data_IF_737011080126
#
_entry.id   IF_737011080126
#
_cell.length_a   1.000
_cell.length_b   1.000
_cell.length_c   1.000
_cell.angle_alpha   90.00
_cell.angle_beta   90.00
_cell.angle_gamma   90.00
#
_symmetry.space_group_name_H-M   'P 1'
#
loop_
_entity.id
_entity.type
_entity.pdbx_description
1 polymer ?
#
# COMPACT_ATOMS: atom_id res chain seq x y z
N UNK A 1 51.46 -7.07 -42.41
CA UNK A 1 50.06 -7.41 -42.21
C UNK A 1 49.70 -8.31 -43.50
N UNK A 2 49.67 -9.41 -43.57
CA UNK A 2 48.92 -10.50 -44.50
C UNK A 2 47.29 -10.16 -44.79
N UNK A 3 47.02 -9.70 -46.02
CA UNK A 3 45.81 -9.68 -46.31
C UNK A 3 45.17 -11.02 -46.62
N UNK A 4 44.17 -11.06 -45.75
CA UNK A 4 43.34 -12.67 -45.79
C UNK A 4 42.79 -13.12 -47.34
N UNK A 5 43.28 -14.31 -47.72
CA UNK A 5 43.46 -14.82 -48.87
C UNK A 5 41.94 -14.81 -49.54
N UNK A 6 41.47 -14.52 -50.94
CA UNK A 6 39.95 -14.62 -50.99
C UNK A 6 39.41 -15.89 -50.91
N UNK A 7 40.00 -16.97 -50.72
CA UNK A 7 39.40 -18.17 -50.47
C UNK A 7 38.77 -18.31 -49.05
N UNK A 8 39.53 -17.71 -48.55
CA UNK A 8 39.29 -17.65 -46.52
C UNK A 8 38.17 -16.83 -46.42
N UNK A 9 38.05 -15.51 -47.40
CA UNK A 9 36.82 -14.41 -47.64
C UNK A 9 35.50 -15.04 -48.29
N UNK A 10 35.66 -15.97 -48.89
CA UNK A 10 34.73 -16.74 -49.61
C UNK A 10 34.06 -17.78 -49.10
N UNK A 11 34.98 -18.74 -48.12
CA UNK A 11 34.21 -19.59 -46.85
C UNK A 11 33.60 -18.79 -45.37
N UNK A 12 34.51 -17.61 -45.17
CA UNK A 12 33.77 -16.96 -44.13
C UNK A 12 32.21 -16.40 -44.91
N UNK A 13 32.06 -16.10 -45.98
CA UNK A 13 30.74 -15.64 -46.53
C UNK A 13 29.62 -17.19 -47.11
N UNK A 14 30.15 -17.90 -46.86
CA UNK A 14 29.66 -19.38 -47.01
C UNK A 14 29.04 -19.38 -45.50
N UNK A 15 29.95 -19.48 -44.97
CA UNK A 15 29.73 -19.89 -43.69
C UNK A 15 28.53 -19.14 -42.91
N UNK A 16 28.72 -17.52 -42.92
CA UNK A 16 27.73 -16.30 -42.86
C UNK A 16 26.40 -16.68 -43.49
N UNK A 17 26.41 -17.01 -44.64
CA UNK A 17 24.77 -17.32 -45.63
C UNK A 17 24.21 -18.36 -44.36
N UNK A 18 25.74 -19.41 -44.43
CA UNK A 18 24.63 -20.66 -44.31
C UNK A 18 23.81 -20.32 -42.39
N UNK A 19 24.89 -19.89 -41.48
CA UNK A 19 23.98 -19.43 -40.05
C UNK A 19 23.22 -18.66 -40.57
N UNK A 20 23.08 -17.98 -41.01
CA UNK A 20 21.61 -17.13 -41.32
C UNK A 20 20.57 -17.94 -42.14
N UNK A 21 20.93 -18.75 -43.12
CA UNK A 21 20.02 -19.09 -43.55
C UNK A 21 19.21 -20.51 -42.71
N UNK A 22 20.18 -20.96 -41.81
CA UNK A 22 19.77 -22.00 -40.45
C UNK A 22 18.63 -20.81 -39.59
N UNK A 23 18.55 -19.27 -39.70
CA UNK A 23 17.58 -19.12 -38.63
C UNK A 23 16.35 -18.91 -39.62
N UNK A 24 16.28 -18.83 -40.71
CA UNK A 24 15.54 -17.85 -41.90
C UNK A 24 14.40 -19.20 -42.12
N UNK A 25 14.61 -20.69 -42.12
CA UNK A 25 13.92 -21.86 -42.13
C UNK A 25 13.16 -22.07 -41.10
N UNK A 26 11.60 -21.91 -41.41
CA UNK A 26 10.53 -22.64 -40.16
C UNK A 26 10.55 -23.98 -40.16
N UNK A 27 11.13 -24.53 -39.34
CA UNK A 27 10.92 -25.97 -38.79
C UNK A 27 9.51 -26.13 -38.66
N UNK A 28 9.17 -27.18 -39.52
CA UNK A 28 7.82 -28.17 -39.86
C UNK A 28 7.19 -28.30 -38.70
N UNK A 29 6.34 -27.55 -37.91
CA UNK A 29 5.33 -27.65 -37.09
C UNK A 29 4.70 -28.88 -36.88
N UNK A 30 5.12 -30.04 -36.87
CA UNK A 30 4.21 -31.30 -37.09
C UNK A 30 3.23 -30.90 -35.99
N UNK A 31 1.97 -30.94 -36.11
CA UNK A 31 0.94 -31.13 -35.00
C UNK A 31 1.02 -31.67 -33.75
N UNK A 32 2.08 -31.88 -33.23
CA UNK A 32 2.49 -32.90 -32.05
C UNK A 32 1.65 -32.84 -30.35
N UNK A 33 0.16 -32.12 -30.86
CA UNK A 33 -0.54 -32.15 -29.62
C UNK A 33 -1.34 -33.64 -29.44
N UNK A 34 -0.67 -34.67 -29.86
CA UNK A 34 -1.20 -35.95 -30.11
C UNK A 34 -0.16 -36.67 -28.95
N UNK A 35 -0.69 -37.38 -27.74
CA UNK A 35 0.47 -37.93 -27.03
C UNK A 35 1.29 -38.81 -28.03
N UNK A 36 2.85 -38.69 -27.84
CA UNK A 36 3.64 -39.54 -28.83
C UNK A 36 4.00 -41.22 -28.02
N UNK A 37 3.19 -42.36 -29.01
CA UNK A 37 3.54 -43.11 -28.20
C UNK A 37 5.02 -44.01 -28.18
N UNK A 38 5.39 -44.09 -26.85
CA UNK A 38 6.63 -44.78 -26.21
C UNK A 38 6.96 -46.17 -25.51
N UNK A 39 7.76 -46.65 -26.86
CA UNK A 39 8.06 -47.83 -26.54
C UNK A 39 9.12 -48.64 -26.13
N UNK A 40 9.98 -49.16 -25.01
CA UNK A 40 11.02 -49.40 -24.59
C UNK A 40 11.57 -50.63 -25.25
N UNK A 41 12.70 -50.47 -25.80
CA UNK A 41 13.42 -51.48 -26.75
C UNK A 41 13.76 -53.10 -25.80
N UNK A 42 14.54 -54.07 -26.08
CA UNK A 42 15.12 -55.03 -25.47
C UNK A 42 16.56 -54.35 -24.58
N UNK A 43 17.01 -53.82 -25.05
CA UNK A 43 18.00 -53.32 -24.19
C UNK A 43 17.57 -52.23 -22.92
N UNK A 44 16.05 -51.70 -22.68
CA UNK A 44 15.96 -50.80 -22.13
C UNK A 44 15.65 -49.68 -22.19
N UNK A 45 16.14 -48.90 -23.12
CA UNK A 45 16.09 -47.24 -23.86
C UNK A 45 14.30 -46.87 -24.26
N UNK A 46 14.20 -45.75 -24.24
CA UNK A 46 12.80 -45.55 -24.46
C UNK A 46 12.85 -45.11 -25.75
N UNK A 47 12.45 -45.56 -27.03
CA UNK A 47 12.28 -45.13 -27.97
C UNK A 47 10.66 -44.66 -28.74
N UNK A 48 10.86 -43.73 -29.30
CA UNK A 48 9.30 -43.71 -30.18
C UNK A 48 9.17 -44.88 -31.12
N UNK A 49 7.84 -45.23 -30.97
CA UNK A 49 7.31 -46.29 -31.50
C UNK A 49 7.06 -46.15 -33.09
N UNK A 50 7.20 -45.20 -33.46
CA UNK A 50 7.27 -44.52 -34.64
C UNK A 50 8.19 -44.51 -35.98
N UNK A 51 8.91 -43.71 -35.15
CA UNK A 51 10.08 -42.84 -35.99
C UNK A 51 11.82 -44.11 -35.61
N UNK A 52 11.21 -44.92 -34.44
CA UNK A 52 12.42 -45.88 -33.95
C UNK A 52 13.47 -44.80 -33.33
N UNK A 53 13.46 -43.56 -33.11
CA UNK A 53 14.46 -43.07 -32.67
C UNK A 53 14.71 -43.19 -30.94
N UNK A 54 15.76 -42.90 -30.70
CA UNK A 54 15.86 -42.81 -29.25
C UNK A 54 16.05 -41.70 -28.75
N UNK A 55 14.77 -41.90 -27.65
CA UNK A 55 14.13 -40.40 -26.98
C UNK A 55 14.83 -40.70 -25.61
N UNK A 56 15.95 -39.35 -25.60
CA UNK A 56 16.24 -38.79 -24.41
C UNK A 56 15.36 -38.44 -23.76
N UNK A 57 14.75 -38.90 -22.40
CA UNK A 57 13.65 -38.56 -21.43
C UNK A 57 14.41 -37.35 -20.43
N UNK A 58 14.72 -35.83 -20.65
CA UNK A 58 15.14 -35.52 -19.91
C UNK A 58 14.67 -35.19 -17.91
N UNK A 59 15.70 -36.24 -17.23
CA UNK A 59 15.97 -36.22 -15.97
C UNK A 59 15.97 -35.30 -15.38
N UNK A 60 14.65 -34.46 -14.90
CA UNK A 60 15.12 -33.22 -13.90
C UNK A 60 15.34 -33.54 -12.53
N UNK A 61 17.06 -33.53 -12.28
CA UNK A 61 17.38 -33.23 -11.01
C UNK A 61 16.91 -31.98 -10.12
N UNK A 62 16.30 -32.40 -8.77
CA UNK A 62 15.77 -31.25 -8.14
C UNK A 62 17.10 -30.63 -7.57
N UNK A 63 17.32 -29.08 -8.25
CA UNK A 63 18.45 -28.32 -7.23
C UNK A 63 17.89 -27.15 -6.69
N UNK A 64 18.38 -26.79 -5.47
CA UNK A 64 18.22 -25.39 -4.85
C UNK A 64 18.07 -24.37 -5.84
N UNK A 65 17.06 -23.29 -5.62
CA UNK A 65 16.63 -22.45 -6.72
C UNK A 65 18.09 -21.16 -6.15
N UNK A 66 19.12 -21.44 -4.97
CA UNK A 66 20.10 -20.30 -4.95
C UNK A 66 21.04 -21.62 -6.03
N UNK A 67 21.27 -22.53 -6.11
CA UNK A 67 22.28 -23.00 -6.90
C UNK A 67 21.47 -22.80 -8.40
N UNK A 68 20.52 -22.52 -8.69
CA UNK A 68 20.11 -22.33 -10.56
C UNK A 68 20.60 -20.57 -10.94
N UNK A 69 20.41 -20.00 -9.18
CA UNK A 69 20.95 -18.46 -9.51
C UNK A 69 22.27 -18.07 -9.70
N UNK A 70 22.82 -18.83 -9.30
CA UNK A 70 24.53 -18.99 -9.25
C UNK A 70 24.96 -19.40 -10.37
N UNK A 71 24.60 -20.83 -11.50
CA UNK A 71 24.45 -21.25 -12.49
C UNK A 71 24.28 -20.45 -13.58
N UNK A 72 22.96 -19.52 -12.99
CA UNK A 72 22.33 -18.08 -14.58
C UNK A 72 23.45 -17.34 -14.17
N UNK A 73 23.98 -16.63 -13.00
CA UNK A 73 24.91 -15.84 -13.07
C UNK A 73 25.77 -16.03 -14.00
N UNK A 74 26.68 -17.58 -13.55
CA UNK A 74 27.61 -17.61 -14.05
C UNK A 74 27.49 -17.73 -16.00
N UNK A 75 26.63 -18.63 -16.08
CA UNK A 75 26.13 -18.54 -17.82
C UNK A 75 25.80 -17.17 -18.26
N UNK A 76 25.14 -16.44 -17.65
CA UNK A 76 25.27 -14.61 -18.05
C UNK A 76 26.55 -13.91 -18.26
N UNK A 77 27.73 -14.41 -17.57
CA UNK A 77 29.22 -13.96 -17.85
C UNK A 77 30.02 -14.77 -18.05
N UNK A 78 29.25 -15.55 -19.05
CA UNK A 78 30.33 -16.53 -19.98
C UNK A 78 29.52 -15.66 -21.48
N UNK A 79 28.14 -15.74 -21.46
CA UNK A 79 27.99 -15.08 -22.78
C UNK A 79 27.87 -13.60 -23.50
N UNK A 80 28.21 -12.70 -21.88
CA UNK A 80 28.46 -11.56 -21.88
C UNK A 80 30.10 -10.88 -22.35
N UNK A 81 30.81 -11.40 -22.93
CA UNK A 81 32.26 -11.50 -22.05
C UNK A 81 32.73 -9.86 -22.24
N UNK A 82 32.07 -9.20 -23.08
CA UNK A 82 32.25 -7.58 -23.18
C UNK A 82 31.75 -6.62 -22.49
N UNK A 83 30.92 -6.98 -21.35
CA UNK A 83 30.64 -6.41 -20.41
C UNK A 83 31.29 -6.48 -19.70
N UNK A 84 32.59 -6.88 -19.40
CA UNK A 84 33.98 -6.65 -18.63
C UNK A 84 34.55 -5.04 -18.83
N UNK A 85 34.01 -5.04 -20.24
CA UNK A 85 35.24 -3.88 -21.10
C UNK A 85 34.87 -2.37 -20.81
N UNK A 86 33.57 -2.71 -20.22
CA UNK A 86 32.83 -1.27 -20.20
C UNK A 86 33.02 -1.17 -18.78
N UNK A 87 33.04 -1.72 -17.92
CA UNK A 87 33.21 -1.40 -15.96
C UNK A 87 34.42 -1.05 -16.02
N UNK A 88 35.53 -1.07 -16.25
CA UNK A 88 37.01 -0.79 -15.78
C UNK A 88 36.92 0.75 -16.42
N UNK A 89 36.15 1.61 -17.19
CA UNK A 89 35.92 2.94 -17.46
C UNK A 89 35.31 3.47 -16.61
N UNK A 90 34.41 3.13 -16.15
CA UNK A 90 33.21 3.61 -14.85
C UNK A 90 34.05 3.80 -13.33
N UNK A 91 35.21 3.88 -13.56
CA UNK A 91 35.75 3.66 -11.75
C UNK A 91 35.90 5.32 -11.04
N UNK A 92 35.93 6.26 -11.79
CA UNK A 92 36.36 7.54 -11.17
C UNK A 92 35.22 8.23 -10.75
N UNK A 93 33.76 7.27 -10.56
CA UNK A 93 32.99 8.83 -10.06
C UNK A 93 32.09 7.57 -9.00
N UNK A 94 32.43 7.89 -7.74
CA UNK A 94 31.69 6.96 -6.54
C UNK A 94 30.60 7.38 -6.40
N UNK A 95 29.24 6.94 -6.70
CA UNK A 95 28.23 6.60 -5.97
C UNK A 95 26.89 6.92 -7.03
N UNK A 96 26.85 6.07 -7.97
CA UNK A 96 24.85 5.84 -8.61
C UNK A 96 24.74 4.27 -8.74
N UNK A 97 23.94 3.94 -7.54
CA UNK A 97 23.33 2.60 -7.26
C UNK A 97 22.64 1.91 -8.61
N UNK A 98 22.82 1.17 -8.92
CA UNK A 98 21.77 0.45 -10.60
C UNK A 98 20.33 -0.04 -10.19
N UNK A 99 19.60 1.28 -9.54
CA UNK A 99 18.22 0.81 -9.14
C UNK A 99 17.50 2.25 -10.38
N UNK A 100 18.55 3.21 -11.34
CA UNK A 100 17.84 4.28 -11.81
C UNK A 100 17.56 3.39 -13.27
N UNK A 101 17.82 2.34 -13.55
CA UNK A 101 17.03 2.44 -14.85
C UNK A 101 15.37 2.10 -14.82
N UNK A 102 14.81 2.57 -14.14
CA UNK A 102 13.08 2.95 -14.19
C UNK A 102 12.48 3.92 -13.33
N UNK A 103 13.45 5.01 -13.42
CA UNK A 103 12.89 6.29 -12.92
C UNK A 103 12.11 7.24 -13.81
N UNK A 104 10.50 7.38 -13.12
CA UNK A 104 9.54 8.74 -14.34
C UNK A 104 9.46 9.98 -13.46
N UNK A 105 10.29 10.63 -14.56
CA UNK A 105 10.77 11.75 -14.19
C UNK A 105 9.30 12.83 -13.61
N UNK A 106 8.06 12.07 -13.73
CA UNK A 106 6.56 12.73 -13.48
C UNK A 106 6.26 12.48 -12.34
N UNK A 107 7.24 11.22 -11.58
CA UNK A 107 6.26 11.04 -10.59
C UNK A 107 7.19 11.82 -9.45
N UNK A 108 7.10 12.52 -8.68
CA UNK A 108 7.66 12.77 -7.50
C UNK A 108 8.09 12.12 -5.87
N UNK A 109 9.36 11.04 -6.28
CA UNK A 109 9.80 10.33 -5.45
C UNK A 109 10.97 11.35 -4.08
N UNK A 110 9.73 11.98 -3.58
CA UNK A 110 10.71 12.08 -2.21
C UNK A 110 11.18 11.11 -1.77
N UNK A 111 12.39 11.37 -1.02
CA UNK A 111 13.19 9.89 -0.58
C UNK A 111 12.55 10.24 0.66
N UNK A 112 12.03 8.58 1.44
CA UNK A 112 11.34 8.83 2.36
C UNK A 112 12.52 8.82 3.76
N UNK A 113 12.97 9.77 3.91
CA UNK A 113 14.12 10.02 5.10
C UNK A 113 13.42 10.20 6.07
N UNK A 114 12.57 9.23 7.00
CA UNK A 114 12.59 9.07 8.54
C UNK A 114 13.75 9.09 9.10
N UNK A 115 13.67 10.37 9.45
CA UNK A 115 14.80 10.76 10.70
C UNK A 115 14.31 9.95 11.93
N UNK A 116 15.20 9.41 12.26
CA UNK A 116 15.16 8.45 13.26
C UNK A 116 15.14 9.20 14.56
N UNK A 117 14.10 8.92 15.37
CA UNK A 117 14.00 9.35 16.61
C UNK A 117 14.76 9.27 17.61
N UNK A 118 15.75 10.39 17.96
CA UNK A 118 16.54 10.16 19.49
C UNK A 118 15.38 9.80 20.59
N UNK A 119 16.04 9.01 21.45
CA UNK A 119 15.55 8.86 22.73
C UNK A 119 15.78 10.71 23.19
N UNK A 120 14.57 11.09 23.59
CA UNK A 120 14.64 12.07 23.99
C UNK A 120 13.98 11.76 25.77
N UNK A 121 14.72 11.79 26.90
CA UNK A 121 14.49 11.69 28.05
C UNK A 121 13.43 13.01 28.84
N UNK A 122 12.92 12.44 29.39
CA UNK A 122 11.75 12.91 30.09
C UNK A 122 12.46 13.35 31.46
N UNK A 123 12.37 14.43 31.74
CA UNK A 123 12.81 15.10 33.43
C UNK A 123 11.86 13.80 34.71
N UNK A 124 12.61 13.84 35.72
CA UNK A 124 12.00 12.70 36.49
C UNK A 124 10.80 13.83 36.78
N UNK A 125 9.61 13.26 37.39
CA UNK A 125 8.56 14.16 38.00
C UNK A 125 7.37 14.43 37.00
N UNK A 126 8.01 14.16 35.69
CA UNK A 126 6.87 15.12 34.52
C UNK A 126 5.74 14.46 34.43
N UNK A 127 5.89 12.99 34.39
CA UNK A 127 4.73 11.79 33.98
C UNK A 127 4.09 11.69 36.04
N UNK A 128 4.75 11.85 37.04
CA UNK A 128 3.98 12.03 37.92
C UNK A 128 2.92 13.27 37.84
N UNK A 129 3.37 14.15 38.01
CA UNK A 129 2.72 15.37 37.82
C UNK A 129 0.96 15.42 35.98
N UNK A 130 1.37 14.90 35.67
CA UNK A 130 0.49 14.47 34.63
C UNK A 130 -0.59 13.82 35.23
N UNK A 131 0.31 12.37 35.77
CA UNK A 131 -0.83 11.06 36.44
C UNK A 131 -1.51 11.99 37.42
N UNK A 132 -1.38 12.59 38.29
CA UNK A 132 -1.97 13.19 39.78
C UNK A 132 -2.86 14.48 39.10
N UNK A 133 -2.86 15.12 37.77
CA UNK A 133 -3.36 15.79 37.48
C UNK A 133 -4.64 15.53 36.59
N UNK A 134 -4.74 13.75 35.93
CA UNK A 134 -5.65 13.44 35.33
C UNK A 134 -6.15 12.46 36.89
N UNK A 135 -5.17 11.92 37.46
CA UNK A 135 -6.50 11.61 38.42
C UNK A 135 -7.14 12.57 39.46
N UNK A 136 -6.65 14.03 39.33
CA UNK A 136 -7.60 15.17 39.83
C UNK A 136 -8.69 15.50 39.12
N UNK A 137 -8.48 15.48 37.82
CA UNK A 137 -9.26 15.53 36.80
C UNK A 137 -10.61 14.62 36.67
N UNK A 138 -10.42 13.06 37.27
CA UNK A 138 -11.47 12.18 36.76
C UNK A 138 -11.93 12.02 38.30
N UNK A 139 -11.36 12.52 39.55
CA UNK A 139 -11.94 12.65 41.02
C UNK A 139 -13.01 14.00 40.92
N UNK A 140 -12.66 15.07 40.04
CA UNK A 140 -13.58 16.40 39.91
C UNK A 140 -14.79 15.65 39.03
N UNK A 141 -14.96 15.09 38.02
CA UNK A 141 -15.92 14.51 37.15
C UNK A 141 -16.73 13.45 37.76
N UNK A 142 -16.39 12.50 38.92
CA UNK A 142 -16.69 11.72 39.66
C UNK A 142 -17.60 12.27 40.50
N UNK A 143 -17.01 13.28 40.84
CA UNK A 143 -17.92 14.36 42.17
C UNK A 143 -19.04 15.39 41.27
N UNK A 144 -18.90 15.60 40.25
CA UNK A 144 -19.78 16.20 39.23
C UNK A 144 -20.47 15.05 38.91
N UNK A 145 -20.49 13.93 38.46
CA UNK A 145 -21.51 12.79 38.02
C UNK A 145 -22.43 12.97 39.46
N UNK A 146 -21.65 12.42 40.25
CA UNK A 146 -22.88 11.99 41.83
C UNK A 146 -23.24 13.38 41.96
N UNK A 147 -22.71 14.83 41.95
CA UNK A 147 -23.92 15.98 42.48
C UNK A 147 -24.79 16.19 41.32
N UNK A 148 -24.60 15.64 40.05
CA UNK A 148 -25.67 15.29 39.25
C UNK A 148 -26.86 14.38 39.29
N UNK A 149 -26.05 13.09 39.93
CA UNK A 149 -27.04 12.27 40.36
C UNK A 149 -27.72 12.55 41.67
N UNK A 150 -27.43 13.29 42.56
CA UNK A 150 -27.72 13.44 43.92
C UNK A 150 -28.91 14.54 43.36
N UNK A 151 -29.01 15.91 42.31
CA UNK A 151 -29.63 16.52 42.35
C UNK A 151 -30.62 16.03 41.46
N UNK A 152 -30.39 14.94 40.93
CA UNK A 152 -31.55 14.65 39.52
C UNK A 152 -32.33 13.80 40.41
N UNK A 153 -32.29 13.37 41.94
CA UNK A 153 -32.86 12.65 42.80
C UNK A 153 -33.66 13.42 43.73
N UNK A 154 -33.04 14.25 44.14
CA UNK A 154 -33.88 15.31 44.82
C UNK A 154 -34.70 16.36 43.80
N UNK A 155 -34.72 16.25 42.87
CA UNK A 155 -35.35 17.53 41.90
C UNK A 155 -35.18 18.61 42.25
N UNK A 156 -33.64 19.27 42.16
CA UNK A 156 -33.50 20.70 42.00
C UNK A 156 -32.51 20.73 41.18
N UNK A 157 -32.79 21.28 40.34
CA UNK A 157 -32.67 21.62 38.77
C UNK A 157 -31.62 22.17 38.89
N UNK A 158 -30.58 21.17 38.20
CA UNK A 158 -29.36 21.66 37.51
C UNK A 158 -29.05 22.91 36.23
N UNK A 159 -30.38 23.77 36.66
CA UNK A 159 -30.23 24.52 35.72
C UNK A 159 -29.45 26.26 35.67
N UNK A 160 -28.99 26.17 36.83
CA UNK A 160 -28.22 27.54 37.04
C UNK A 160 -27.13 27.92 37.62
N UNK A 161 -26.07 26.54 36.90
CA UNK A 161 -25.15 26.71 36.89
C UNK A 161 -24.09 27.12 35.71
N UNK A 162 -24.70 27.11 34.68
CA UNK A 162 -23.93 27.65 33.33
C UNK A 162 -24.60 28.94 33.19
N UNK A 163 -25.69 29.58 34.05
CA UNK A 163 -26.01 30.83 33.57
C UNK A 163 -25.47 31.81 34.84
N UNK A 164 -24.53 31.45 35.78
CA UNK A 164 -24.23 32.06 37.06
C UNK A 164 -22.49 32.49 36.56
N UNK A 165 -21.89 32.56 35.39
CA UNK A 165 -20.75 32.19 35.43
C UNK A 165 -20.59 33.71 34.38
N UNK A 166 -21.36 33.77 34.00
CA UNK A 166 -21.41 34.99 33.11
C UNK A 166 -21.46 36.45 33.63
N UNK A 167 -20.41 37.38 33.85
CA UNK A 167 -20.76 38.55 34.33
C UNK A 167 -22.19 39.09 33.63
N UNK A 168 -23.39 39.49 33.79
CA UNK A 168 -24.39 39.65 32.99
C UNK A 168 -23.21 41.40 32.39
N UNK A 169 -23.27 41.52 31.35
CA UNK A 169 -22.87 42.90 30.86
C UNK A 169 -24.14 43.68 31.31
N UNK A 170 -24.92 44.03 31.74
CA UNK A 170 -25.91 44.82 31.99
C UNK A 170 -25.21 46.13 30.43
N UNK A 171 -25.99 45.91 29.68
CA UNK A 171 -26.53 46.54 28.71
C UNK A 171 -27.16 47.28 29.49
N UNK A 172 -27.27 48.47 29.99
CA UNK A 172 -28.29 49.55 30.72
C UNK A 172 -29.14 49.62 29.33
N UNK A 173 -30.34 49.51 29.14
CA UNK A 173 -31.23 50.17 28.50
C UNK A 173 -31.60 51.11 27.79
N UNK A 174 -30.35 52.00 28.38
CA UNK A 174 -30.66 53.50 27.84
C UNK A 174 -29.54 53.85 26.77
N UNK A 175 -28.59 53.02 26.31
CA UNK A 175 -27.57 53.56 25.60
C UNK A 175 -27.86 53.22 24.14
N UNK A 176 -29.16 53.63 23.66
CA UNK A 176 -29.13 53.35 22.10
C UNK A 176 -28.43 54.21 21.41
N UNK A 177 -27.63 53.94 20.82
CA UNK A 177 -26.59 54.84 20.13
C UNK A 177 -27.39 55.93 19.10
N UNK A 178 -27.39 57.12 18.93
CA UNK A 178 -27.73 57.60 17.97
C UNK A 178 -27.49 57.21 16.58
N UNK A 179 -26.92 56.50 16.33
CA UNK A 179 -26.81 55.86 14.71
C UNK A 179 -26.30 54.31 15.51
N UNK A 180 -26.83 53.36 14.69
CA UNK A 180 -26.51 52.47 14.27
C UNK A 180 -25.12 52.03 13.93
N UNK A 181 -24.27 51.10 14.36
CA UNK A 181 -22.69 50.96 13.99
C UNK A 181 -22.73 50.22 12.37
N UNK A 182 -23.92 49.64 11.74
CA UNK A 182 -23.62 49.15 10.28
C UNK A 182 -23.96 50.33 9.59
N UNK A 183 -24.97 51.37 10.12
CA UNK A 183 -25.44 52.71 9.45
C UNK A 183 -24.01 54.10 9.35
N UNK A 184 -23.43 53.78 10.17
CA UNK A 184 -22.30 54.65 10.72
C UNK A 184 -21.55 54.92 9.48
N UNK A 185 -21.18 53.05 8.30
CA UNK A 185 -20.06 52.64 7.47
C UNK A 185 -20.58 53.62 6.19
N UNK A 186 -21.75 53.24 6.20
CA UNK A 186 -22.53 54.23 5.13
C UNK A 186 -22.48 56.22 5.09
N UNK A 187 -23.14 56.49 6.04
CA UNK A 187 -23.05 57.81 6.49
C UNK A 187 -21.79 58.48 6.67
N UNK A 188 -21.11 57.80 7.28
CA UNK A 188 -19.71 58.83 7.67
C UNK A 188 -20.19 59.90 7.97
N UNK A 189 -21.63 59.87 9.05
CA UNK A 189 -21.85 61.24 10.11
C UNK A 189 -22.39 60.40 11.27
N UNK A 190 -22.43 61.12 12.24
CA UNK A 190 -22.94 61.33 13.66
C UNK A 190 -24.55 61.43 13.64
N UNK A 191 -25.38 61.46 13.05
CA UNK A 191 -26.66 61.41 13.08
C UNK A 191 -27.56 61.44 11.81
N UNK A 192 -28.38 61.21 11.82
CA UNK A 192 -29.59 60.72 10.64
C UNK A 192 -30.17 61.78 9.79
N UNK A 193 -30.19 63.10 10.65
CA UNK A 193 -30.52 64.32 10.20
C UNK A 193 -30.44 64.45 8.68
N UNK A 194 -29.31 64.21 7.84
CA UNK A 194 -29.44 63.85 6.51
C UNK A 194 -30.31 63.61 5.83
N UNK A 195 -30.87 62.45 5.73
CA UNK A 195 -32.02 61.55 5.31
C UNK A 195 -33.43 62.28 5.50
N UNK A 196 -33.56 63.71 5.91
CA UNK A 196 -34.73 64.38 5.93
C UNK A 196 -34.85 65.01 4.28
N UNK A 197 -36.31 64.70 3.69
CA UNK A 197 -35.94 64.97 2.35
C UNK A 197 -36.16 66.58 1.98
N UNK A 198 -35.54 67.43 2.62
CA UNK A 198 -36.21 68.82 1.85
C UNK A 198 -34.53 69.78 1.57
N UNK A 199 -33.54 69.05 0.67
CA UNK A 199 -32.50 69.41 0.06
C UNK A 199 -32.11 68.41 -1.14
N UNK A 200 -32.58 69.05 -2.64
CA UNK A 200 -31.65 68.45 -3.42
C UNK A 200 -30.55 67.66 -3.82
N UNK A 201 -30.05 67.27 -2.52
CA UNK A 201 -28.79 66.90 -2.51
C UNK A 201 -28.92 65.73 -2.51
N UNK A 202 -27.93 64.83 -3.62
CA UNK A 202 -27.75 63.01 -2.88
C UNK A 202 -27.31 62.84 -1.63
N UNK A 203 -27.83 62.34 -1.36
CA UNK A 203 -27.30 62.23 0.54
C UNK A 203 -25.99 61.08 -0.23
N UNK A 204 -24.83 61.77 0.41
CA UNK A 204 -23.29 61.20 -0.13
C UNK A 204 -22.54 59.85 0.44
N UNK A 205 -24.07 58.45 0.62
CA UNK A 205 -23.64 57.67 0.84
C UNK A 205 -22.35 56.98 0.17
N UNK A 206 -21.12 57.03 1.05
CA UNK A 206 -20.13 55.81 0.34
C UNK A 206 -20.64 54.29 0.72
N UNK A 207 -20.01 53.47 -0.70
CA UNK A 207 -20.19 52.21 -0.75
C UNK A 207 -21.34 51.09 -1.06
N UNK A 208 -22.54 52.79 -1.07
CA UNK A 208 -23.74 51.87 -1.90
C UNK A 208 -23.30 51.80 -3.69
N UNK A 209 -23.05 51.00 -4.21
CA UNK A 209 -23.38 50.75 -5.79
C UNK A 209 -24.20 49.68 -6.51
N UNK A 210 -24.53 49.45 -7.63
CA UNK A 210 -25.25 48.44 -8.29
C UNK A 210 -25.11 46.75 -8.13
N UNK A 211 -23.66 46.65 -7.49
CA UNK A 211 -23.21 45.54 -7.54
C UNK A 211 -23.62 44.76 -6.21
N UNK A 212 -23.89 43.01 -6.21
CA UNK A 212 -24.78 42.41 -5.53
C UNK A 212 -23.43 41.72 -4.71
N UNK A 213 -22.78 41.95 -3.52
CA UNK A 213 -22.15 40.59 -2.98
C UNK A 213 -22.54 38.99 -2.59
N UNK A 214 -22.17 38.25 -3.12
CA UNK A 214 -22.17 36.62 -2.40
C UNK A 214 -21.27 36.43 -1.15
N UNK A 215 -22.34 36.14 -0.04
CA UNK A 215 -20.99 35.53 1.23
C UNK A 215 -20.63 34.70 1.01
N UNK A 216 -19.66 34.65 2.24
CA UNK A 216 -18.83 33.32 1.70
C UNK A 216 -19.71 32.41 2.33
N UNK A 217 -19.42 30.78 1.55
CA UNK A 217 -20.25 30.30 1.55
C UNK A 217 -19.44 28.98 2.70
N UNK A 218 -19.81 28.59 3.99
CA UNK A 218 -18.75 28.07 5.04
C UNK A 218 -19.61 27.05 4.92
N UNK A 219 -18.73 25.69 4.59
CA UNK A 219 -18.68 24.32 5.11
C UNK A 219 -20.21 24.12 6.02
N UNK A 220 -21.11 22.94 5.86
CA UNK A 220 -21.64 23.02 6.59
C UNK A 220 -20.98 22.34 8.10
N UNK A 221 -21.50 22.56 9.68
CA UNK A 221 -20.50 21.74 10.68
C UNK A 221 -20.72 20.60 10.79
N UNK A 222 -21.20 19.75 10.26
CA UNK A 222 -21.58 18.16 10.69
C UNK A 222 -21.00 17.28 9.75
N UNK A 223 -20.41 18.50 8.61
CA UNK A 223 -19.62 17.36 7.20
C UNK A 223 -18.55 17.25 8.03
N UNK A 224 -17.99 15.45 8.08
CA UNK A 224 -16.58 14.95 8.47
C UNK A 224 -15.78 15.55 7.75
N UNK A 225 -14.33 16.40 7.78
CA UNK A 225 -13.28 16.52 7.36
C UNK A 225 -12.90 15.50 6.26
N UNK A 226 -13.01 13.90 6.98
CA UNK A 226 -12.34 12.89 6.55
C UNK A 226 -13.70 12.50 5.88
N UNK A 227 -12.98 11.86 3.96
CA UNK A 227 -13.52 11.05 3.37
C UNK A 227 -14.39 9.91 4.00
N UNK A 228 -15.76 9.89 3.79
CA UNK A 228 -16.38 8.46 3.96
C UNK A 228 -15.99 7.18 3.60
N UNK A 229 -15.18 6.64 4.42
CA UNK A 229 -14.63 5.14 3.77
C UNK A 229 -16.02 4.16 3.17
N UNK A 230 -16.36 4.10 1.99
CA UNK A 230 -17.57 2.84 1.51
C UNK A 230 -16.69 1.33 1.96
N UNK A 231 -17.19 0.45 2.86
CA UNK A 231 -16.83 -0.83 3.24
C UNK A 231 -17.32 -1.66 1.68
N UNK A 232 -16.23 -2.16 1.64
CA UNK A 232 -16.73 -3.02 0.47
C UNK A 232 -17.12 -4.79 1.14
N UNK A 233 -18.18 -4.84 0.09
CA UNK A 233 -19.10 -5.83 0.40
C UNK A 233 -18.87 -7.13 -0.33
N UNK A 234 -18.94 -8.36 -0.18
CA UNK A 234 -18.13 -9.40 -0.91
C UNK A 234 -19.98 -10.18 -0.86
N UNK A 235 -20.12 -10.70 -2.71
CA UNK A 235 -20.80 -11.55 -2.23
C UNK A 235 -20.54 -13.23 -1.90
N UNK A 236 -21.58 -13.89 -1.80
CA UNK A 236 -21.28 -15.16 -0.75
C UNK A 236 -20.39 -15.99 -1.65
N UNK A 237 -20.50 -16.08 -3.08
CA UNK A 237 -20.05 -16.81 -4.22
C UNK A 237 -18.02 -16.32 -4.22
N UNK A 238 -17.97 -14.67 -4.20
CA UNK A 238 -16.58 -14.59 -4.47
C UNK A 238 -16.11 -14.55 -2.77
N UNK A 239 -16.40 -14.38 -1.35
CA UNK A 239 -16.24 -14.86 0.01
C UNK A 239 -15.82 -16.18 -0.40
N UNK A 240 -16.15 -17.58 -0.82
CA UNK A 240 -16.21 -18.65 -0.74
C UNK A 240 -15.00 -19.30 -1.82
N UNK A 241 -14.73 -18.20 -3.13
CA UNK A 241 -13.99 -18.31 -3.86
C UNK A 241 -12.14 -17.91 -3.04
N UNK A 242 -12.76 -16.53 -2.44
CA UNK A 242 -10.92 -16.25 -1.63
C UNK A 242 -10.85 -16.73 -0.85
N UNK A 243 -11.36 -17.56 0.01
CA UNK A 243 -11.45 -18.46 1.18
C UNK A 243 -10.81 -19.93 0.59
N UNK A 244 -11.14 -20.18 -0.40
CA UNK A 244 -11.01 -21.40 -1.14
C UNK A 244 -9.44 -21.05 -1.73
N UNK A 245 -9.42 -20.04 -2.25
CA UNK A 245 -7.79 -19.91 -2.68
C UNK A 245 -6.75 -19.22 -1.74
N UNK A 246 -7.16 -18.97 -0.35
CA UNK A 246 -6.43 -18.65 0.41
C UNK A 246 -6.04 -19.85 1.59
N UNK A 247 -7.24 -20.84 1.06
CA UNK A 247 -7.04 -22.03 2.25
C UNK A 247 -5.47 -22.88 0.95
N UNK A 248 -6.08 -23.06 -0.18
CA UNK A 248 -5.04 -23.44 -1.17
C UNK A 248 -3.68 -23.17 -1.28
N UNK A 249 -3.65 -21.61 -1.26
CA UNK A 249 -2.60 -21.29 -0.87
C UNK A 249 -1.55 -21.83 0.39
N UNK A 250 -2.64 -21.33 1.61
CA UNK A 250 -2.09 -21.75 2.97
C UNK A 250 -1.69 -22.79 2.64
N UNK A 251 -2.21 -23.77 2.44
CA UNK A 251 -2.06 -25.80 2.18
C UNK A 251 -0.86 -25.89 1.56
N UNK A 252 -0.42 -24.73 0.04
CA UNK A 252 0.50 -25.45 -0.78
C UNK A 252 1.90 -24.69 0.13
N UNK A 253 2.38 -23.57 0.51
CA UNK A 253 2.87 -22.70 1.61
C UNK A 253 3.89 -24.14 2.80
N UNK A 254 2.68 -24.45 3.12
CA UNK A 254 3.10 -25.37 4.48
C UNK A 254 3.48 -26.98 3.61
N UNK A 255 3.24 -27.50 2.78
CA UNK A 255 3.49 -28.43 1.73
C UNK A 255 4.93 -27.81 1.33
N UNK A 256 5.50 -26.88 0.67
CA UNK A 256 6.34 -26.61 0.08
C UNK A 256 7.48 -26.45 1.73
N UNK A 257 6.93 -25.82 2.41
CA UNK A 257 7.64 -25.63 3.50
C UNK A 257 8.36 -27.26 4.24
N UNK A 258 7.32 -28.16 4.24
CA UNK A 258 7.64 -29.32 4.74
C UNK A 258 8.89 -30.16 3.97
N UNK A 259 8.43 -29.84 2.71
CA UNK A 259 9.42 -29.97 1.24
C UNK A 259 10.54 -29.55 1.70
N UNK A 260 10.69 -28.57 2.05
CA UNK A 260 12.06 -27.52 2.15
C UNK A 260 12.87 -28.14 3.67
N UNK A 261 12.45 -29.34 4.79
CA UNK A 261 12.93 -29.71 6.01
C UNK A 261 12.38 -28.00 7.06
N UNK A 262 11.57 -26.93 6.56
CA UNK A 262 11.53 -26.44 7.47
C UNK A 262 10.25 -26.24 8.62
N UNK A 263 9.44 -27.19 8.50
CA UNK A 263 8.55 -27.69 9.01
C UNK A 263 8.50 -28.56 9.13
N UNK A 264 8.37 -29.97 10.21
CA UNK A 264 8.45 -31.53 10.17
C UNK A 264 6.47 -31.71 9.95
N UNK A 265 7.00 -32.68 8.94
CA UNK A 265 4.91 -32.98 8.69
C UNK A 265 3.54 -33.22 10.15
N UNK A 266 3.02 -32.72 9.83
CA UNK A 266 1.75 -32.82 11.28
C UNK A 266 1.79 -34.47 11.58
N UNK A 267 1.16 -34.28 12.77
CA UNK A 267 1.23 -35.34 13.07
C UNK A 267 0.01 -36.02 12.69
N UNK A 268 -0.66 -37.02 12.61
CA UNK A 268 -1.93 -37.55 12.61
C UNK A 268 -2.92 -37.37 13.79
N UNK A 269 -3.53 -36.50 13.40
CA UNK A 269 -4.65 -35.99 14.58
C UNK A 269 -5.57 -37.13 14.62
N UNK A 270 -6.03 -37.90 16.11
CA UNK A 270 -6.80 -39.24 16.58
C UNK A 270 -7.75 -38.63 16.93
N UNK A 271 -8.96 -38.55 16.27
CA UNK A 271 -10.16 -39.50 16.61
C UNK A 271 -10.03 -40.96 17.63
N UNK A 272 -10.77 -41.29 18.40
CA UNK A 272 -11.00 -42.78 19.24
C UNK A 272 -10.78 -43.63 17.91
N UNK A 273 -11.99 -43.74 16.79
CA UNK A 273 -12.19 -44.59 15.57
C UNK A 273 -11.05 -44.95 14.75
N UNK A 274 -9.84 -43.48 15.04
CA UNK A 274 -8.71 -43.89 14.08
C UNK A 274 -7.63 -43.98 14.69
N UNK A 275 -7.49 -43.58 16.33
CA UNK A 275 -6.64 -44.26 16.77
C UNK A 275 -6.34 -46.21 17.14
N UNK A 276 -7.63 -46.43 17.15
CA UNK A 276 -7.82 -47.92 17.12
C UNK A 276 -7.15 -48.77 15.85
N UNK A 277 -7.45 -47.91 14.99
CA UNK A 277 -7.13 -48.66 12.99
C UNK A 277 -5.89 -48.33 13.47
N UNK A 278 -5.09 -47.39 13.81
CA UNK A 278 -3.59 -46.84 13.93
C UNK A 278 -2.75 -48.18 14.63
N UNK A 279 -3.34 -48.26 15.94
CA UNK A 279 -2.57 -49.02 16.61
C UNK A 279 -2.68 -50.73 16.32
N UNK A 280 -3.88 -51.03 15.80
CA UNK A 280 -4.36 -52.38 14.91
C UNK A 280 -3.19 -52.60 14.04
N UNK A 281 -3.17 -51.59 12.80
CA UNK A 281 -1.91 -51.57 11.72
C UNK A 281 -0.70 -51.71 11.93
N UNK A 282 -0.31 -50.67 13.26
CA UNK A 282 1.45 -50.93 13.86
C UNK A 282 1.77 -52.03 14.75
N UNK A 283 0.08 -53.00 14.87
CA UNK A 283 0.26 -54.28 15.64
C UNK A 283 0.62 -55.43 14.48
N UNK A 284 0.02 -55.12 13.36
CA UNK A 284 0.22 -55.80 12.50
C UNK A 284 1.64 -55.91 11.53
N UNK A 285 2.52 -55.29 11.48
CA UNK A 285 3.59 -54.48 11.26
C UNK A 285 4.87 -55.16 11.83
N UNK A 286 4.64 -55.15 13.59
CA UNK A 286 5.57 -55.73 14.64
C UNK A 286 5.57 -57.65 14.41
#
# INVERSE_FOLDING_TARGET
MPTPSAEQRLAELKGRIASQLGQLLPVPVEDRDRPVHVTIDKEGRTIDSLTGEVLQIPSRIPTLKANLRVQKKDVIKQEHPKAKQYKEVIIEHPGLDASAVHFDARIGTHPAVRNRRQLVFNKKGKYEEIANRQRAKAKLEKLQQEIFQIAKKTGIAVENKVTIIQPKKFFSELDVPDIEWWDYVILQQNNYSVIIPDANIPPMLTGITQLIEHPIQLKPPFEPNKAVLLPIHLTRHEQRKLRRQNRAEVLKEQQEKIRLGLMPPPEPKGNYMYIEKIIFINSIIE
#
